data_IF_465576742265
#
_entry.id   IF_465576742265
#
_cell.length_a   1.000
_cell.length_b   1.000
_cell.length_c   1.000
_cell.angle_alpha   90.00
_cell.angle_beta   90.00
_cell.angle_gamma   90.00
#
_symmetry.space_group_name_H-M   'P 1'
#
loop_
_entity.id
_entity.type
_entity.pdbx_description
1 polymer ?
#
# COMPACT_ATOMS: atom_id res chain seq x y z
N UNK A 1 -40.06 -36.66 3.84
CA UNK A 1 -38.49 -36.29 4.66
C UNK A 1 -37.68 -35.33 3.81
N UNK A 2 -37.51 -34.48 4.63
CA UNK A 2 -37.11 -32.80 4.81
C UNK A 2 -35.25 -33.06 4.31
N UNK A 3 -34.88 -32.58 2.98
CA UNK A 3 -33.27 -32.26 3.08
C UNK A 3 -32.88 -31.66 3.78
N UNK A 4 -32.16 -31.87 4.80
CA UNK A 4 -31.13 -30.97 5.14
C UNK A 4 -30.06 -30.19 4.40
N UNK A 5 -30.69 -29.14 3.61
CA UNK A 5 -29.21 -28.51 3.30
C UNK A 5 -27.67 -28.15 4.20
N UNK A 6 -27.33 -28.78 3.93
CA UNK A 6 -25.60 -28.34 4.68
C UNK A 6 -25.81 -26.93 4.50
N UNK A 7 -25.38 -25.75 5.55
CA UNK A 7 -25.07 -24.84 5.71
C UNK A 7 -23.53 -24.69 4.22
N UNK A 8 -23.44 -24.19 2.85
CA UNK A 8 -22.30 -23.58 2.65
C UNK A 8 -21.36 -23.25 3.53
N UNK A 9 -20.12 -23.93 3.84
CA UNK A 9 -19.24 -23.63 4.20
C UNK A 9 -18.55 -22.38 3.99
N UNK A 10 -18.75 -20.98 4.33
CA UNK A 10 -18.05 -19.19 3.78
C UNK A 10 -16.68 -19.81 3.41
N UNK A 11 -16.21 -19.66 2.01
CA UNK A 11 -14.89 -19.79 1.75
C UNK A 11 -14.13 -19.34 2.85
N UNK A 12 -13.26 -20.45 3.77
CA UNK A 12 -12.26 -19.48 4.66
C UNK A 12 -11.38 -19.03 4.29
N UNK A 13 -11.56 -16.97 4.44
CA UNK A 13 -10.81 -16.55 3.56
C UNK A 13 -9.74 -16.47 4.26
N UNK A 14 -8.50 -17.49 2.86
CA UNK A 14 -6.71 -17.39 3.32
C UNK A 14 -6.29 -16.40 2.69
N UNK A 15 -5.28 -16.47 3.36
CA UNK A 15 -4.07 -15.24 3.57
C UNK A 15 -3.69 -14.47 4.39
N UNK A 16 -2.58 -13.31 3.93
CA UNK A 16 -2.74 -12.20 4.82
C UNK A 16 -3.59 -11.51 4.13
N UNK A 17 -3.45 -10.20 6.01
CA UNK A 17 -4.40 -9.17 5.89
C UNK A 17 -3.50 -7.57 6.37
N UNK A 18 -3.81 -6.79 5.95
CA UNK A 18 -2.67 -5.43 6.50
C UNK A 18 -3.88 -5.17 7.54
N UNK A 19 -3.57 -4.58 8.55
CA UNK A 19 -3.97 -3.46 9.75
C UNK A 19 -3.77 -2.42 9.57
N UNK A 20 -4.59 -1.45 9.90
CA UNK A 20 -4.33 0.17 9.86
C UNK A 20 -4.85 0.44 11.28
N UNK A 21 -3.95 1.04 12.26
CA UNK A 21 -4.39 1.46 13.14
C UNK A 21 -5.47 2.75 12.85
N UNK A 22 -6.28 2.63 13.98
CA UNK A 22 -7.12 3.83 14.15
C UNK A 22 -6.71 5.55 14.13
N UNK A 23 -6.15 5.35 14.72
CA UNK A 23 -4.80 6.36 14.93
C UNK A 23 -4.47 7.29 13.76
N UNK A 24 -4.16 6.20 12.47
CA UNK A 24 -3.74 6.67 11.45
C UNK A 24 -5.15 7.01 10.68
N UNK A 25 -5.85 6.21 10.42
CA UNK A 25 -7.09 6.78 9.66
C UNK A 25 -8.04 8.03 10.41
N UNK A 26 -7.48 8.14 11.75
CA UNK A 26 -8.24 9.62 12.03
C UNK A 26 -7.07 10.76 12.43
N UNK A 27 -6.17 10.56 11.52
CA UNK A 27 -4.50 11.64 11.82
C UNK A 27 -5.25 12.34 10.48
N UNK A 28 -5.01 13.95 10.71
CA UNK A 28 -5.35 15.21 9.79
C UNK A 28 -4.30 14.04 8.49
N UNK A 29 -3.14 13.85 8.46
CA UNK A 29 -2.49 13.44 7.23
C UNK A 29 -3.31 12.54 6.33
N UNK A 30 -4.06 11.70 6.76
CA UNK A 30 -4.88 10.35 6.18
C UNK A 30 -6.02 11.33 5.77
N UNK A 31 -6.54 11.97 6.50
CA UNK A 31 -8.12 12.78 6.18
C UNK A 31 -7.97 13.27 5.16
N UNK A 32 -7.02 14.30 5.00
CA UNK A 32 -6.46 15.28 4.26
C UNK A 32 -6.09 14.62 2.63
N UNK A 33 -5.49 13.39 2.49
CA UNK A 33 -5.24 12.90 1.78
C UNK A 33 -6.19 12.63 0.40
N UNK A 34 -5.84 12.82 -0.99
CA UNK A 34 -6.49 12.27 -1.88
C UNK A 34 -6.66 11.09 -2.50
N UNK A 35 -7.62 10.40 -2.75
CA UNK A 35 -8.49 9.30 -2.96
C UNK A 35 -7.14 8.51 -3.35
N UNK A 36 -6.38 8.76 -4.31
CA UNK A 36 -5.01 8.13 -5.11
C UNK A 36 -4.21 8.33 -4.01
N UNK A 37 -3.81 8.94 -3.28
CA UNK A 37 -2.54 8.63 -2.32
C UNK A 37 -3.17 7.79 -1.31
N UNK A 38 -4.61 7.29 -1.13
CA UNK A 38 -5.52 6.50 0.23
C UNK A 38 -5.44 4.94 -0.48
N UNK A 39 -5.37 4.97 -2.10
CA UNK A 39 -5.55 3.68 -2.71
C UNK A 39 -3.92 3.23 -2.52
N UNK A 40 -3.14 4.13 -3.22
CA UNK A 40 -1.65 4.00 -3.02
C UNK A 40 -1.37 3.34 -1.44
N UNK A 41 -1.35 4.22 -0.26
CA UNK A 41 -1.34 3.62 0.78
C UNK A 41 -1.49 2.67 1.01
N UNK A 42 -2.80 1.75 0.64
CA UNK A 42 -3.31 0.34 1.05
C UNK A 42 -2.83 -0.56 0.21
N UNK A 43 -2.55 -0.36 -0.96
CA UNK A 43 -1.15 -1.40 -1.89
C UNK A 43 -0.18 -1.02 -1.45
N UNK A 44 0.46 -0.17 -0.92
CA UNK A 44 2.00 -0.57 -0.17
C UNK A 44 1.45 -1.29 0.91
N UNK A 45 0.79 -1.22 1.68
CA UNK A 45 0.69 -1.63 2.98
C UNK A 45 0.14 -3.53 2.86
N UNK A 46 0.21 -3.54 1.93
CA UNK A 46 0.39 -5.24 1.73
C UNK A 46 1.56 -5.94 1.22
N UNK A 47 2.81 -5.14 1.27
CA UNK A 47 4.26 -5.22 1.21
C UNK A 47 4.46 -5.48 2.84
N UNK A 48 3.68 -4.65 3.67
CA UNK A 48 4.01 -4.61 4.87
C UNK A 48 3.96 -6.10 6.13
N UNK A 49 4.58 -6.68 5.89
CA UNK A 49 4.31 -8.05 6.70
C UNK A 49 4.92 -8.35 7.82
N UNK A 50 5.31 -7.31 8.94
CA UNK A 50 6.07 -6.50 10.14
C UNK A 50 7.14 -7.03 10.07
N UNK A 51 8.14 -7.94 9.19
CA UNK A 51 9.48 -8.84 9.46
C UNK A 51 10.05 -8.16 7.97
N UNK A 52 9.48 -6.93 7.23
CA UNK A 52 9.95 -6.52 6.05
C UNK A 52 11.08 -4.81 7.02
N UNK A 53 11.52 -4.30 7.90
CA UNK A 53 11.18 -3.23 8.70
C UNK A 53 10.67 -2.13 7.98
N UNK A 54 9.81 -2.51 6.83
CA UNK A 54 9.15 -1.03 6.34
C UNK A 54 9.80 -0.97 5.13
N UNK A 55 10.16 -1.51 4.28
CA UNK A 55 10.84 -1.65 2.99
C UNK A 55 9.47 -1.76 2.10
N UNK A 56 9.41 -1.12 1.40
CA UNK A 56 7.98 -0.51 0.52
C UNK A 56 8.69 -0.27 -0.73
N UNK A 57 8.43 -1.71 -1.79
CA UNK A 57 8.74 -1.22 -3.10
C UNK A 57 7.93 -0.37 -3.86
N UNK A 58 8.62 0.82 -3.94
CA UNK A 58 7.72 1.86 -4.67
C UNK A 58 8.46 1.82 -6.20
N UNK A 59 8.96 1.02 -7.11
CA UNK A 59 9.59 0.91 -8.33
C UNK A 59 8.45 0.59 -9.59
N UNK A 60 8.39 1.94 -10.48
CA UNK A 60 8.01 1.46 -11.58
C UNK A 60 6.91 0.12 -11.98
N UNK A 61 8.21 -0.93 -12.07
CA UNK A 61 7.69 -2.22 -12.41
C UNK A 61 6.93 -2.90 -11.64
N UNK A 62 7.15 -2.43 -10.04
CA UNK A 62 6.22 -3.24 -9.07
C UNK A 62 4.91 -2.75 -9.36
N UNK A 63 4.74 -1.38 -9.46
CA UNK A 63 3.16 -1.05 -9.64
C UNK A 63 2.50 -0.76 -10.89
N UNK A 64 3.53 -0.79 -11.50
CA UNK A 64 2.60 -1.31 -13.10
C UNK A 64 2.05 -3.13 -12.70
N UNK A 65 2.96 -3.95 -12.71
CA UNK A 65 1.95 -5.26 -11.76
C UNK A 65 1.15 -5.56 -11.11
N UNK A 66 0.59 -4.42 -10.35
CA UNK A 66 -0.43 -4.30 -9.40
C UNK A 66 -1.23 -3.31 -9.93
N UNK A 67 -1.09 -3.32 -11.63
CA UNK A 67 -2.39 -2.27 -12.00
C UNK A 67 -2.14 -0.97 -12.06
N UNK A 68 -1.03 -0.41 -11.98
CA UNK A 68 -0.89 0.95 -11.35
C UNK A 68 0.05 1.70 -12.79
N UNK A 69 -0.49 2.16 -13.67
CA UNK A 69 -0.25 2.58 -14.95
C UNK A 69 0.07 3.47 -15.12
N UNK A 70 -0.29 4.65 -14.97
CA UNK A 70 -0.47 5.85 -14.70
C UNK A 70 0.63 6.54 -13.86
N UNK A 71 2.15 6.54 -14.40
CA UNK A 71 3.61 7.02 -13.95
C UNK A 71 2.73 8.33 -12.96
N UNK A 72 3.00 9.62 -14.13
CA UNK A 72 2.74 10.85 -13.24
C UNK A 72 1.89 10.55 -12.29
N UNK A 73 0.69 10.08 -12.11
CA UNK A 73 -0.11 10.21 -11.33
C UNK A 73 0.49 9.13 -9.71
N UNK A 74 0.99 8.30 -9.95
CA UNK A 74 1.21 7.69 -9.28
C UNK A 74 2.52 8.56 -8.13
N UNK A 75 3.81 9.13 -9.37
CA UNK A 75 4.38 9.71 -8.47
C UNK A 75 4.07 11.11 -8.20
N UNK A 76 2.58 11.57 -8.39
CA UNK A 76 2.29 12.75 -7.50
C UNK A 76 1.49 12.19 -6.21
N UNK A 77 0.72 10.98 -6.27
CA UNK A 77 0.16 10.33 -5.23
C UNK A 77 1.44 9.73 -3.94
N UNK A 78 2.47 9.30 -4.45
CA UNK A 78 3.47 9.05 -3.80
C UNK A 78 4.59 10.44 -3.20
N UNK A 79 4.62 11.06 -4.03
CA UNK A 79 5.50 12.64 -3.12
C UNK A 79 4.01 12.95 -2.10
N UNK A 80 2.49 13.31 -2.57
CA UNK A 80 1.76 13.46 -1.11
C UNK A 80 1.97 12.37 0.14
N UNK A 81 2.06 11.51 -0.35
CA UNK A 81 2.16 10.56 0.96
C UNK A 81 3.31 10.89 1.84
N UNK A 82 4.26 11.62 1.19
CA UNK A 82 5.45 11.92 1.96
C UNK A 82 5.46 13.11 2.24
N UNK A 83 4.30 14.22 1.49
CA UNK A 83 4.80 15.08 2.21
C UNK A 83 3.33 15.35 3.85
N UNK A 84 2.61 14.73 3.61
CA UNK A 84 2.22 14.43 4.51
C UNK A 84 2.63 13.51 5.51
N UNK A 85 3.97 12.76 5.45
CA UNK A 85 4.12 11.93 6.62
C UNK A 85 3.38 10.38 6.60
N UNK A 86 2.64 10.33 5.66
CA UNK A 86 2.16 8.93 5.88
C UNK A 86 3.29 7.53 5.64
N UNK A 87 3.92 7.62 4.71
CA UNK A 87 4.93 7.35 4.33
C UNK A 87 6.73 7.84 4.58
N UNK A 88 7.58 6.91 4.92
CA UNK A 88 9.29 8.02 4.97
C UNK A 88 9.89 7.63 3.70
N UNK A 89 10.50 8.20 2.91
CA UNK A 89 11.37 7.51 2.10
C UNK A 89 12.62 7.35 2.63
N UNK A 90 13.19 6.15 3.29
CA UNK A 90 14.76 5.54 3.43
C UNK A 90 16.07 5.75 2.66
N UNK A 91 15.89 4.74 1.66
CA UNK A 91 16.20 5.58 0.59
C UNK A 91 16.21 6.33 -0.68
N UNK A 92 17.15 6.65 -1.23
CA UNK A 92 16.98 6.63 -2.87
C UNK A 92 18.01 6.12 -3.40
N UNK A 93 17.03 5.28 -4.68
CA UNK A 93 17.39 4.28 -5.71
C UNK A 93 18.71 5.15 -6.60
N UNK A 94 20.09 4.35 -6.50
CA UNK A 94 21.55 5.03 -6.83
C UNK A 94 21.19 5.45 -7.74
N UNK A 95 21.33 7.03 -7.97
CA UNK A 95 21.83 7.56 -9.63
C UNK A 95 22.97 7.09 -8.97
N UNK A 96 23.71 6.83 -10.33
CA UNK A 96 24.95 6.50 -10.66
C UNK A 96 25.64 7.77 -10.45
N UNK A 97 25.61 8.86 -9.74
CA UNK A 97 26.63 9.77 -9.92
C UNK A 97 27.83 9.23 -9.38
N UNK A 98 28.97 9.09 -10.78
CA UNK A 98 30.04 8.64 -10.94
C UNK A 98 30.19 10.15 -10.84
N UNK A 99 30.60 11.11 -9.96
CA UNK A 99 31.50 12.08 -10.02
C UNK A 99 33.02 11.46 -10.46
N UNK A 100 33.92 12.30 -11.57
CA UNK A 100 34.72 12.26 -11.95
C UNK A 100 35.35 11.28 -13.00
#
# INVERSE_FOLDING_TARGET
>A
MARKNKPTRLEAISGGYSAIPWTVLDSVSFKGASDKAKALLFALMRQHSGNNNGRLHLAKKWLYNQGWTCHENNTKARNELIERGLIVQTKWGGLNMGAG
#
